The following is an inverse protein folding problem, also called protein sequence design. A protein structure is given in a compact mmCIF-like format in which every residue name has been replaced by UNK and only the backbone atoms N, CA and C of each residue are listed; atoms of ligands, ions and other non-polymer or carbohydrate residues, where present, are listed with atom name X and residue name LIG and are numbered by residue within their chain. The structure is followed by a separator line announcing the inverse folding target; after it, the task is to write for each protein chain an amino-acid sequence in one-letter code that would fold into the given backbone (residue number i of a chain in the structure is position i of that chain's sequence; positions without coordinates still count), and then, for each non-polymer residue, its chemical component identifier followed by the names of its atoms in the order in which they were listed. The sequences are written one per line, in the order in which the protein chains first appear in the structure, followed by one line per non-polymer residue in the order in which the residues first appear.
data_IF_076358767303
#
_entry.id   IF_076358767303
#
_cell.length_a   1.000
_cell.length_b   1.000
_cell.length_c   1.000
_cell.angle_alpha   90.00
_cell.angle_beta   90.00
_cell.angle_gamma   90.00
#
_symmetry.space_group_name_H-M   'P 1'
#
loop_
_entity.id
_entity.type
_entity.pdbx_description
1 polymer ?
#
# COMPACT_ATOMS: atom_id res chain seq x y z
N UNK A 1 -10.01 11.62 -12.77
CA UNK A 1 -9.15 11.89 -11.65
C UNK A 1 -7.61 11.86 -12.25
N UNK A 2 -6.94 12.65 -12.48
CA UNK A 2 -5.88 12.38 -13.22
C UNK A 2 -4.76 11.88 -12.49
N UNK A 3 -3.99 10.51 -12.56
CA UNK A 3 -2.87 9.56 -11.81
C UNK A 3 -1.84 9.93 -12.91
N UNK A 4 -1.00 9.98 -11.68
CA UNK A 4 0.50 9.49 -11.74
C UNK A 4 1.06 8.12 -10.96
N UNK A 5 1.68 7.92 -11.98
CA UNK A 5 2.46 5.86 -11.75
C UNK A 5 3.51 6.16 -10.97
N UNK A 6 3.85 5.49 -9.87
CA UNK A 6 5.01 5.68 -9.41
C UNK A 6 5.65 4.46 -9.45
N UNK A 7 6.79 3.58 -9.57
CA UNK A 7 7.11 2.50 -9.64
C UNK A 7 7.89 2.22 -8.40
N UNK A 8 7.64 1.69 -7.44
CA UNK A 8 7.71 1.26 -5.66
C UNK A 8 8.60 0.24 -6.25
N UNK A 9 9.77 -0.07 -6.04
CA UNK A 9 11.22 -0.62 -6.32
C UNK A 9 11.98 -0.93 -5.14
N UNK A 10 12.51 -2.21 -5.08
CA UNK A 10 14.33 -2.57 -4.52
C UNK A 10 15.04 -2.33 -5.32
N UNK A 11 16.17 -1.92 -4.82
CA UNK A 11 17.62 -1.93 -5.53
C UNK A 11 18.33 -2.86 -5.07
N UNK A 12 19.17 -3.83 -5.51
CA UNK A 12 19.60 -4.50 -5.21
C UNK A 12 21.34 -5.04 -5.60
N UNK A 13 22.46 -4.29 -5.27
CA UNK A 13 23.54 -4.87 -6.08
C UNK A 13 23.74 -6.19 -6.68
N UNK A 14 23.24 -7.31 -5.99
CA UNK A 14 23.68 -8.42 -7.10
C UNK A 14 22.02 -8.62 -8.14
N UNK A 15 21.03 -8.34 -7.73
CA UNK A 15 19.80 -8.43 -8.64
C UNK A 15 19.39 -7.56 -9.34
N UNK A 16 19.90 -6.59 -8.96
CA UNK A 16 19.29 -5.46 -9.67
C UNK A 16 18.13 -4.65 -8.73
N UNK A 17 17.39 -3.80 -9.87
CA UNK A 17 16.13 -3.46 -9.31
C UNK A 17 14.69 -4.22 -9.79
N UNK A 18 13.93 -4.59 -8.44
CA UNK A 18 12.66 -5.34 -8.56
C UNK A 18 11.54 -4.61 -7.68
N UNK A 19 10.57 -4.52 -8.71
CA UNK A 19 9.60 -4.01 -8.54
C UNK A 19 8.45 -4.67 -7.53
N UNK A 20 7.75 -3.90 -6.10
CA UNK A 20 7.01 -4.57 -5.68
C UNK A 20 5.98 -4.17 -6.29
N UNK A 21 5.36 -3.13 -7.19
CA UNK A 21 4.27 -2.62 -8.19
C UNK A 21 4.13 -1.21 -8.28
N UNK A 22 3.53 -0.82 -9.03
CA UNK A 22 3.73 0.67 -9.77
C UNK A 22 2.09 0.86 -9.10
N UNK A 23 2.35 2.45 -8.07
CA UNK A 23 1.48 2.64 -7.22
C UNK A 23 0.76 3.96 -8.59
N UNK A 24 -0.33 3.99 -8.67
CA UNK A 24 -0.90 5.12 -8.89
C UNK A 24 -1.15 6.23 -8.03
N UNK A 25 -0.77 7.35 -7.88
CA UNK A 25 -1.53 8.10 -7.04
C UNK A 25 -2.12 9.27 -7.83
N UNK A 26 -3.06 10.31 -7.56
CA UNK A 26 -3.89 11.32 -7.77
C UNK A 26 -2.45 12.45 -7.92
N UNK A 27 -2.37 13.51 -9.03
CA UNK A 27 -2.18 14.61 -8.94
C UNK A 27 -1.23 15.18 -7.73
N UNK A 28 -2.07 15.46 -6.91
CA UNK A 28 -2.01 16.60 -5.72
C UNK A 28 -0.87 15.67 -4.84
N UNK A 29 -1.04 14.58 -4.63
CA UNK A 29 -0.43 13.30 -3.94
C UNK A 29 0.90 13.36 -4.07
N UNK A 30 1.75 13.44 -3.09
CA UNK A 30 3.68 12.76 -3.68
C UNK A 30 4.48 11.59 -3.05
N UNK A 31 4.90 10.94 -3.48
CA UNK A 31 5.48 9.63 -2.90
C UNK A 31 6.97 10.00 -2.45
N UNK A 32 6.91 9.39 -1.48
CA UNK A 32 8.62 9.84 -0.87
C UNK A 32 8.66 8.61 0.27
N UNK A 33 10.44 8.41 -0.09
CA UNK A 33 10.61 6.93 0.51
C UNK A 33 10.69 6.87 2.00
N UNK A 34 9.98 6.11 2.76
CA UNK A 34 10.19 6.30 4.03
C UNK A 34 11.03 6.27 4.97
N UNK A 35 10.75 5.89 6.15
CA UNK A 35 12.22 5.64 7.34
C UNK A 35 13.08 4.48 6.93
N UNK A 36 12.10 3.59 6.64
CA UNK A 36 12.70 1.79 6.49
C UNK A 36 13.19 1.82 4.87
N UNK A 37 14.36 1.49 4.72
CA UNK A 37 14.48 0.35 3.48
C UNK A 37 14.17 -0.37 3.03
N UNK A 38 13.63 -0.66 1.58
CA UNK A 38 12.73 -1.96 0.86
C UNK A 38 13.61 -3.21 1.51
N UNK A 39 12.69 -3.76 1.97
CA UNK A 39 13.05 -5.20 2.43
C UNK A 39 12.60 -6.59 1.34
N UNK A 40 13.92 -7.32 0.66
CA UNK A 40 13.43 -8.34 -0.22
C UNK A 40 13.61 -9.74 -0.19
N UNK A 41 13.03 -10.55 -0.10
CA UNK A 41 13.11 -12.08 0.51
C UNK A 41 13.06 -12.52 -1.02
N UNK A 42 12.06 -12.53 -1.80
CA UNK A 42 12.37 -13.02 -2.93
C UNK A 42 12.17 -12.09 -4.06
N UNK A 43 12.79 -12.45 -5.35
CA UNK A 43 12.48 -12.15 -6.59
C UNK A 43 11.68 -13.09 -7.62
N UNK A 44 11.09 -12.60 -9.12
CA UNK A 44 10.91 -13.50 -9.95
C UNK A 44 10.89 -12.58 -11.04
N UNK A 45 11.81 -12.73 -12.00
CA UNK A 45 11.48 -12.29 -13.83
C UNK A 45 10.06 -12.61 -14.13
N UNK A 46 9.67 -11.57 -15.08
CA UNK A 46 8.60 -11.77 -16.04
C UNK A 46 8.94 -11.05 -16.85
N UNK A 47 9.47 -11.33 -18.32
CA UNK A 47 9.70 -10.70 -19.20
C UNK A 47 11.09 -10.47 -19.16
N UNK A 48 11.20 -8.29 -19.48
CA UNK A 48 12.19 -7.92 -18.70
C UNK A 48 12.09 -6.91 -17.17
N UNK A 49 11.09 -7.03 -16.95
CA UNK A 49 10.66 -6.67 -15.64
C UNK A 49 11.18 -7.94 -14.44
N UNK A 50 11.91 -7.51 -13.43
CA UNK A 50 12.04 -8.35 -12.11
C UNK A 50 10.99 -7.65 -11.47
N UNK A 51 10.14 -8.60 -10.72
CA UNK A 51 9.11 -7.94 -9.58
C UNK A 51 8.95 -8.91 -7.97
N UNK A 52 8.92 -8.18 -7.07
CA UNK A 52 8.69 -9.10 -5.75
C UNK A 52 8.36 -9.42 -5.83
N UNK A 53 8.72 -11.04 -5.03
CA UNK A 53 7.52 -11.95 -4.73
C UNK A 53 7.44 -12.38 -3.45
N UNK A 54 7.98 -11.75 -2.63
CA UNK A 54 8.45 -11.65 -1.19
C UNK A 54 9.11 -10.57 -0.59
N UNK A 55 8.59 -9.74 0.46
CA UNK A 55 9.01 -8.81 0.69
C UNK A 55 8.17 -7.79 1.51
N UNK A 56 8.53 -6.41 2.00
CA UNK A 56 7.83 -5.35 2.46
C UNK A 56 8.83 -3.82 2.24
N UNK A 57 7.72 -3.01 2.49
CA UNK A 57 8.44 -1.57 1.97
C UNK A 57 7.40 -0.63 2.44
N UNK A 58 7.81 0.54 2.80
CA UNK A 58 7.20 1.90 3.29
C UNK A 58 7.62 2.81 2.76
N UNK A 59 6.44 3.56 2.28
CA UNK A 59 6.50 5.04 1.96
C UNK A 59 6.12 6.31 2.55
N UNK A 60 5.89 7.23 2.44
CA UNK A 60 5.18 8.38 2.92
C UNK A 60 4.26 8.94 1.78
N UNK A 61 3.24 9.27 1.59
CA UNK A 61 2.31 10.05 0.46
C UNK A 61 2.08 11.08 0.97
N UNK A 62 2.33 12.63 0.30
CA UNK A 62 2.02 13.78 1.07
C UNK A 62 1.36 14.65 -0.18
N UNK A 63 0.29 15.08 0.76
CA UNK A 63 -0.63 16.41 -0.23
C UNK A 63 -0.10 17.35 -0.11
N UNK A 64 -0.18 17.79 -1.93
CA UNK A 64 0.55 19.00 -2.27
C UNK A 64 -0.24 20.58 -1.49
N UNK A 65 -1.29 20.44 -0.75
CA UNK A 65 -2.14 21.59 -0.37
C UNK A 65 -3.09 21.27 0.55
N UNK A 66 -2.88 20.39 1.46
CA UNK A 66 -3.40 19.78 2.73
C UNK A 66 -2.47 19.33 3.65
N UNK A 67 -2.55 19.21 4.74
CA UNK A 67 -1.96 18.84 5.73
C UNK A 67 -2.08 17.56 6.00
N UNK A 68 -1.93 16.73 5.42
CA UNK A 68 -2.10 14.99 5.15
C UNK A 68 -0.72 14.71 4.81
N UNK A 69 -0.79 13.80 5.90
CA UNK A 69 0.83 12.64 5.30
C UNK A 69 0.08 11.18 5.40
N UNK A 70 0.08 10.39 4.87
CA UNK A 70 -0.25 8.96 4.99
C UNK A 70 1.26 8.08 4.90
N UNK A 71 1.28 7.49 5.90
CA UNK A 71 2.09 6.21 5.71
C UNK A 71 1.90 5.06 4.66
N UNK A 72 2.23 4.83 3.89
CA UNK A 72 1.81 3.51 3.02
C UNK A 72 3.23 2.36 3.40
N UNK A 73 2.28 1.23 4.07
CA UNK A 73 2.96 0.13 4.00
C UNK A 73 2.70 -0.71 2.63
N UNK A 74 3.49 -2.06 2.26
CA UNK A 74 3.25 -2.48 1.11
C UNK A 74 4.04 -3.74 1.79
N UNK A 75 2.99 -4.91 1.78
CA UNK A 75 4.06 -6.28 2.06
C UNK A 75 3.64 -7.37 0.76
N UNK A 76 4.42 -7.73 0.33
CA UNK A 76 4.09 -9.42 -0.58
C UNK A 76 4.10 -10.54 0.16
N UNK A 77 3.31 -11.67 -0.07
CA UNK A 77 3.97 -12.74 0.77
C UNK A 77 2.73 -13.71 0.51
N UNK A 78 3.34 -15.25 0.65
CA UNK A 78 2.84 -16.41 0.17
C UNK A 78 1.54 -16.99 0.71
N UNK A 79 1.26 -16.26 1.95
CA UNK A 79 0.11 -17.00 2.50
C UNK A 79 -0.98 -15.93 2.57
N UNK A 80 -1.84 -16.72 2.13
CA UNK A 80 -3.31 -15.99 2.38
C UNK A 80 -3.83 -15.84 3.59
N UNK A 81 -3.67 -14.45 3.99
CA UNK A 81 -4.40 -14.42 5.55
C UNK A 81 -5.69 -14.18 5.11
N UNK A 82 -7.03 -14.18 5.23
CA UNK A 82 -7.91 -13.14 5.75
C UNK A 82 -7.46 -11.65 5.97
N UNK A 83 -7.69 -10.68 5.10
CA UNK A 83 -7.87 -9.39 6.04
C UNK A 83 -8.60 -9.08 7.40
N UNK A 84 -7.57 -9.09 8.59
CA UNK A 84 -7.92 -9.68 9.93
C UNK A 84 -7.76 -7.91 10.09
N UNK A 85 -8.74 -7.10 10.88
CA UNK A 85 -8.89 -5.88 11.32
C UNK A 85 -8.53 -6.20 13.19
N UNK A 86 -7.54 -6.05 13.54
CA UNK A 86 -7.02 -6.16 15.00
C UNK A 86 -8.24 -5.80 15.82
N UNK A 87 -8.31 -6.58 16.77
CA UNK A 87 -9.25 -5.93 18.18
C UNK A 87 -8.39 -4.51 18.48
N UNK A 88 -8.99 -3.66 19.07
CA UNK A 88 -8.87 -2.15 19.41
C UNK A 88 -8.83 -1.17 18.17
N UNK A 89 -8.88 -1.61 16.93
CA UNK A 89 -9.33 -1.08 15.51
C UNK A 89 -10.96 -0.71 15.83
N UNK A 90 -11.10 0.76 15.05
CA UNK A 90 -12.71 1.11 15.08
C UNK A 90 -13.07 0.87 13.09
N UNK A 91 -13.61 -0.07 12.52
CA UNK A 91 -14.28 -0.18 10.87
C UNK A 91 -15.29 0.82 11.28
N UNK A 92 -15.56 1.31 10.37
CA UNK A 92 -16.50 1.94 10.08
C UNK A 92 -17.25 1.96 8.41
N UNK A 93 -15.98 1.32 7.82
CA UNK A 93 -16.49 0.89 6.08
C UNK A 93 -15.48 -0.65 5.93
N UNK A 94 -15.87 -1.66 5.11
CA UNK A 94 -15.58 -2.69 5.09
C UNK A 94 -16.14 -2.97 4.12
N UNK A 95 -15.53 -3.80 2.56
CA UNK A 95 -16.30 -4.25 1.02
C UNK A 95 -15.28 -5.04 0.36
N UNK A 96 -15.78 -4.88 -0.95
CA UNK A 96 -14.97 -5.66 -1.97
C UNK A 96 -14.87 -4.34 -2.56
N UNK A 97 -13.43 -4.43 -3.55
CA UNK A 97 -13.41 -3.35 -4.75
C UNK A 97 -12.32 -4.09 -5.85
N UNK A 98 -12.28 -3.52 -7.11
CA UNK A 98 -11.12 -4.19 -7.93
C UNK A 98 -10.03 -3.52 -7.77
N UNK A 99 -8.70 -3.64 -7.65
CA UNK A 99 -7.61 -3.88 -7.45
C UNK A 99 -6.38 -3.97 -8.52
N UNK A 100 -6.00 -3.56 -10.07
CA UNK A 100 -5.42 -3.81 -10.35
C UNK A 100 -5.73 -5.16 -11.72
N UNK A 101 -7.26 -5.26 -11.97
CA UNK A 101 -8.00 -6.38 -12.16
C UNK A 101 -8.02 -7.44 -11.44
N UNK A 102 -7.65 -7.51 -9.91
CA UNK A 102 -7.86 -8.06 -8.92
C UNK A 102 -9.10 -8.05 -7.96
N UNK A 103 -9.49 -8.95 -7.37
CA UNK A 103 -10.63 -8.95 -6.51
C UNK A 103 -10.12 -8.71 -5.32
N UNK A 104 -10.33 -7.92 -4.27
CA UNK A 104 -9.47 -7.53 -3.35
C UNK A 104 -10.70 -6.62 -2.25
N UNK A 105 -10.53 -7.35 -0.81
CA UNK A 105 -11.11 -6.63 0.21
C UNK A 105 -10.53 -5.28 1.02
N UNK A 106 -11.15 -4.50 1.25
CA UNK A 106 -10.84 -2.96 2.02
C UNK A 106 -11.56 -2.75 3.56
N UNK A 107 -11.03 -2.86 3.96
CA UNK A 107 -11.32 -1.86 5.81
C UNK A 107 -10.79 0.00 5.48
N UNK A 108 -12.31 0.31 5.67
CA UNK A 108 -11.40 1.65 6.28
C UNK A 108 -11.71 2.07 7.88
N UNK A 109 -10.77 2.96 8.62
CA UNK A 109 -11.34 2.66 9.83
C UNK A 109 -10.28 3.85 10.83
N UNK A 110 -10.58 3.45 12.15
CA UNK A 110 -9.12 4.60 12.84
C UNK A 110 -8.66 3.24 13.49
N UNK A 111 -7.32 3.51 14.10
CA UNK A 111 -6.76 2.87 14.67
C UNK A 111 -6.04 3.86 16.06
N UNK A 112 -5.25 3.26 17.22
CA UNK A 112 -4.64 4.39 18.36
C UNK A 112 -3.10 4.19 17.42
N UNK A 113 -2.53 4.98 17.93
CA UNK A 113 -1.12 5.05 17.38
C UNK A 113 -0.27 5.51 18.88
N UNK A 114 0.68 4.94 18.90
CA UNK A 114 1.51 5.86 20.01
C UNK A 114 1.45 5.16 21.45
N UNK A 115 3.08 5.07 22.59
CA UNK A 115 2.93 3.97 23.79
C UNK A 115 2.30 5.06 24.34
N UNK A 116 3.11 6.32 24.61
CA UNK A 116 2.85 7.65 25.58
C UNK A 116 1.69 8.35 25.75
N UNK A 117 0.88 8.80 24.18
CA UNK A 117 0.09 9.60 23.95
C UNK A 117 -0.57 8.75 22.47
N UNK A 118 -1.82 8.03 22.90
CA UNK A 118 -2.31 7.19 22.07
C UNK A 118 -3.50 8.09 21.38
N UNK A 119 -2.51 8.45 20.01
CA UNK A 119 -3.40 9.53 19.14
C UNK A 119 -4.18 8.50 17.89
N UNK A 120 -5.05 8.78 18.15
CA UNK A 120 -6.38 8.45 16.93
C UNK A 120 -5.56 8.60 15.31
N UNK A 121 -5.68 7.71 14.73
CA UNK A 121 -5.28 7.92 13.19
C UNK A 121 -6.20 7.08 12.02
N UNK A 122 -6.55 7.92 10.94
CA UNK A 122 -7.19 7.22 9.75
C UNK A 122 -6.56 6.26 9.73
N UNK A 123 -7.13 4.70 9.07
CA UNK A 123 -6.02 3.64 7.96
C UNK A 123 -7.43 3.55 7.24
N UNK A 124 -6.57 2.98 5.95
CA UNK A 124 -7.17 2.15 5.07
C UNK A 124 -6.10 0.78 4.90
N UNK A 125 -7.00 -0.46 5.05
CA UNK A 125 -6.16 -1.78 4.21
C UNK A 125 -6.79 -2.38 3.35
N UNK A 126 -6.22 -2.74 2.58
CA UNK A 126 -6.50 -3.53 1.83
C UNK A 126 -5.66 -4.46 1.15
N UNK A 127 -6.59 -6.04 0.58
CA UNK A 127 -5.54 -6.66 0.02
C UNK A 127 -6.32 -7.26 -1.25
N UNK A 128 -5.38 -8.12 -1.78
CA UNK A 128 -5.74 -8.89 -3.09
C UNK A 128 -4.41 -9.82 -3.20
N UNK A 129 -4.69 -11.00 -4.05
CA UNK A 129 -4.43 -12.25 -4.59
C UNK A 129 -4.06 -11.97 -6.06
N UNK A 130 -2.60 -11.84 -5.78
CA UNK A 130 -1.94 -11.67 -8.11
C UNK A 130 -1.61 -12.74 -7.72
N UNK A 131 -2.54 -13.52 -9.24
CA UNK A 131 -2.32 -15.13 -9.53
C UNK A 131 -1.04 -15.10 -10.15
N UNK A 132 -0.40 -14.17 -10.94
CA UNK A 132 0.64 -14.52 -12.16
C UNK A 132 1.67 -14.23 -11.16
N UNK A 133 1.71 -13.63 -10.00
CA UNK A 133 2.79 -14.19 -9.02
C UNK A 133 2.90 -15.10 -7.91
N UNK A 134 1.30 -15.66 -8.04
CA UNK A 134 1.32 -16.81 -7.24
C UNK A 134 1.29 -16.11 -6.01
N UNK A 135 0.98 -14.94 -4.96
CA UNK A 135 1.27 -14.32 -3.86
C UNK A 135 0.01 -12.94 -3.71
N UNK A 136 -0.06 -12.70 -2.13
CA UNK A 136 -1.22 -11.71 -1.84
C UNK A 136 0.13 -10.28 -1.82
N UNK A 137 -0.66 -9.57 -2.10
CA UNK A 137 -0.18 -8.08 -2.07
C UNK A 137 -1.24 -7.54 -0.77
N UNK A 138 -0.52 -6.48 0.37
CA UNK A 138 -1.62 -5.99 1.34
C UNK A 138 -0.65 -4.58 0.94
N UNK A 139 -1.76 -3.76 0.71
CA UNK A 139 -1.72 -1.99 1.19
C UNK A 139 -2.09 -1.67 2.57
N UNK A 140 -1.46 -1.15 3.17
CA UNK A 140 -1.75 -0.66 4.48
C UNK A 140 -1.65 1.21 4.23
N UNK A 141 -2.62 1.97 4.79
CA UNK A 141 -2.60 3.27 4.64
C UNK A 141 -2.60 4.09 6.14
N UNK A 142 -1.84 4.59 7.05
CA UNK A 142 -1.90 4.89 8.01
C UNK A 142 -1.92 6.53 8.35
N UNK A 143 -2.82 7.40 8.13
CA UNK A 143 -2.90 8.78 8.06
C UNK A 143 -2.79 9.43 9.21
N UNK A 144 -1.79 10.23 9.74
CA UNK A 144 -1.80 10.81 10.77
C UNK A 144 -2.29 12.70 10.07
N UNK A 145 -2.91 13.20 11.15
CA UNK A 145 -3.74 14.77 10.62
C UNK A 145 -4.23 14.59 9.07
N UNK A 146 -4.61 13.08 8.98
CA UNK A 146 -5.07 13.08 7.18
C UNK A 146 -6.79 12.19 7.79
N UNK A 147 -7.80 12.57 6.81
CA UNK A 147 -9.07 12.67 6.58
C UNK A 147 -10.00 11.41 6.33
N UNK A 148 -11.19 10.78 6.24
CA UNK A 148 -11.15 9.72 5.47
C UNK A 148 -11.11 9.74 4.37
N UNK A 149 -11.95 11.38 3.43
CA UNK A 149 -11.71 11.69 2.15
C UNK A 149 -10.39 11.65 1.52
N UNK A 150 -9.52 11.72 2.38
CA UNK A 150 -7.69 11.39 1.57
C UNK A 150 -7.46 10.56 1.38
N UNK A 151 -7.83 9.14 2.65
CA UNK A 151 -8.05 7.80 2.24
C UNK A 151 -8.84 7.42 1.22
N UNK A 152 -9.94 7.51 1.30
CA UNK A 152 -10.85 7.09 -0.10
C UNK A 152 -10.72 7.56 -1.47
N UNK A 153 -10.20 8.64 -1.19
CA UNK A 153 -9.57 9.40 -2.55
C UNK A 153 -7.93 8.40 -3.12
N UNK A 154 -7.01 8.33 -2.64
CA UNK A 154 -6.28 6.75 -2.41
C UNK A 154 -6.34 5.28 -2.75
N UNK A 155 -7.80 5.04 -2.09
CA UNK A 155 -8.39 3.50 -2.22
C UNK A 155 -8.72 3.70 -3.98
N UNK A 156 -9.65 4.64 -4.37
CA UNK A 156 -10.05 5.32 -5.83
C UNK A 156 -8.91 5.02 -6.53
N UNK A 157 -7.23 5.31 -6.18
CA UNK A 157 -6.14 5.36 -7.57
C UNK A 157 -5.81 4.36 -7.67
N UNK A 158 -5.75 3.25 -6.75
CA UNK A 158 -5.66 2.00 -5.95
C UNK A 158 -6.05 1.03 -6.80
N UNK A 159 -6.93 1.52 -7.83
CA UNK A 159 -7.50 0.63 -8.63
C UNK A 159 -6.85 0.18 -9.54
N UNK A 160 -5.76 1.28 -10.20
CA UNK A 160 -4.74 1.33 -11.22
C UNK A 160 -3.69 0.59 -11.01
N UNK A 161 -3.90 0.05 -9.53
CA UNK A 161 -2.24 -0.79 -9.57
C UNK A 161 -1.65 -1.47 -10.11
N UNK A 162 -0.52 -1.78 -10.83
CA UNK A 162 0.18 -2.52 -11.69
C UNK A 162 1.13 -3.68 -10.57
N UNK A 163 0.99 -4.76 -10.71
CA UNK A 163 1.28 -5.76 -9.34
C UNK A 163 2.42 -6.59 -10.38
N UNK A 164 2.20 -7.01 -11.82
CA UNK A 164 3.15 -7.69 -12.63
C UNK A 164 3.31 -6.73 -14.34
#
# INVERSE_FOLDING_TARGET
MELTHHPIAANNFLFGVSNFLVLPLPAAWELVRGPFEPEVDRQIRRGDTSWVQEGRTTYLLIHRGRRATVECHIAIAQRWTPLHFPSGKEAWRRGQIEIGGHAAAYVLGTQLRGWWSRKRVVMLRTAFYCNALARRIDIELLGEGSEEGHLHELLQAFCQVQCH
#
